data_IF_125866913928
#
_entry.id   IF_125866913928
#
_cell.length_a   1.000
_cell.length_b   1.000
_cell.length_c   1.000
_cell.angle_alpha   90.00
_cell.angle_beta   90.00
_cell.angle_gamma   90.00
#
_symmetry.space_group_name_H-M   'P 1'
#
loop_
_entity.id
_entity.type
_entity.pdbx_description
1 polymer ?
#
# COMPACT_ATOMS: atom_id res chain seq x y z
N UNK A 1 41.67 -9.30 13.90
CA UNK A 1 42.47 -9.27 13.28
C UNK A 1 42.12 -9.96 12.26
N UNK A 2 43.29 -11.30 12.53
CA UNK A 2 43.68 -12.52 11.01
C UNK A 2 42.08 -12.88 10.91
N UNK A 3 40.98 -13.26 11.63
CA UNK A 3 39.74 -14.29 11.47
C UNK A 3 38.89 -13.29 9.75
N UNK A 4 38.73 -11.93 10.32
CA UNK A 4 37.89 -10.93 9.34
C UNK A 4 39.04 -10.72 8.24
N UNK A 5 39.92 -11.01 7.93
CA UNK A 5 40.80 -10.68 6.73
C UNK A 5 40.95 -11.77 6.09
N UNK A 6 40.56 -13.18 6.63
CA UNK A 6 40.20 -14.88 5.76
C UNK A 6 38.99 -14.52 5.29
N UNK A 7 38.12 -14.17 6.12
CA UNK A 7 36.74 -14.14 5.90
C UNK A 7 36.43 -13.54 4.47
N UNK A 8 36.82 -12.06 4.77
CA UNK A 8 36.45 -11.11 3.47
C UNK A 8 37.54 -12.02 1.88
N UNK A 9 38.44 -12.32 1.95
CA UNK A 9 39.25 -13.00 0.82
C UNK A 9 38.47 -14.49 0.89
N UNK A 10 37.76 -15.24 1.69
CA UNK A 10 37.10 -16.24 1.37
C UNK A 10 36.64 -15.81 -0.37
N UNK A 11 36.43 -17.21 -1.56
CA UNK A 11 36.36 -17.17 -2.40
C UNK A 11 34.38 -17.98 -2.84
N UNK A 12 34.12 -19.21 -1.68
CA UNK A 12 33.27 -19.97 -1.44
C UNK A 12 32.42 -19.73 -0.25
N UNK A 13 31.12 -19.39 -0.21
CA UNK A 13 30.39 -19.76 1.74
C UNK A 13 31.47 -20.41 2.23
N UNK A 14 31.11 -20.90 4.02
CA UNK A 14 31.68 -21.83 4.25
C UNK A 14 30.59 -22.32 4.81
N UNK A 15 29.22 -21.98 4.88
CA UNK A 15 28.24 -22.57 5.76
C UNK A 15 27.15 -23.49 4.96
N UNK A 16 26.79 -24.63 5.31
CA UNK A 16 26.48 -25.93 5.11
C UNK A 16 24.79 -25.47 4.94
N UNK A 17 24.25 -24.98 3.37
CA UNK A 17 23.58 -24.51 2.80
C UNK A 17 23.05 -23.43 2.46
N UNK A 18 23.74 -22.38 2.20
CA UNK A 18 23.88 -21.28 1.11
C UNK A 18 24.48 -21.84 0.09
N UNK A 19 23.65 -22.35 -0.95
CA UNK A 19 24.31 -22.68 -2.50
C UNK A 19 23.95 -21.09 -2.96
N UNK A 20 25.21 -20.06 -3.41
CA UNK A 20 25.35 -19.31 -4.24
C UNK A 20 24.51 -19.90 -5.45
N UNK A 21 22.86 -19.23 -5.80
CA UNK A 21 22.18 -19.89 -7.10
C UNK A 21 21.98 -18.63 -8.12
N UNK A 22 22.17 -16.94 -7.28
CA UNK A 22 21.97 -15.99 -8.28
C UNK A 22 23.38 -14.80 -8.15
N UNK A 23 23.96 -13.68 -8.86
CA UNK A 23 24.22 -13.02 -8.72
C UNK A 23 24.04 -12.18 -7.48
N UNK A 24 23.19 -12.04 -6.96
CA UNK A 24 22.32 -11.48 -6.00
C UNK A 24 22.91 -12.53 -4.56
N UNK A 25 23.15 -13.30 -4.77
CA UNK A 25 22.99 -14.45 -3.55
C UNK A 25 24.59 -13.81 -3.01
N UNK A 26 25.69 -13.90 -4.17
CA UNK A 26 27.54 -13.33 -4.27
C UNK A 26 27.16 -12.25 -3.95
N UNK A 27 26.12 -11.18 -3.86
CA UNK A 27 26.42 -9.74 -3.31
C UNK A 27 25.75 -9.95 -1.83
N UNK A 28 24.97 -10.87 -1.66
CA UNK A 28 24.08 -10.85 -0.23
C UNK A 28 25.43 -11.33 0.87
N UNK A 29 26.18 -12.70 0.35
CA UNK A 29 27.42 -13.02 0.75
C UNK A 29 28.60 -12.49 1.35
N UNK A 30 28.55 -11.79 0.08
CA UNK A 30 30.08 -10.75 0.59
C UNK A 30 29.77 -9.20 1.41
N UNK A 31 28.41 -8.94 1.06
CA UNK A 31 27.69 -7.67 2.36
C UNK A 31 27.74 -8.94 3.79
N UNK A 32 27.30 -9.99 3.57
CA UNK A 32 27.41 -10.61 5.32
C UNK A 32 29.09 -10.53 5.45
N UNK A 33 30.09 -10.89 4.63
CA UNK A 33 31.60 -10.89 5.35
C UNK A 33 32.09 -9.67 5.49
N UNK A 34 31.57 -8.30 4.73
CA UNK A 34 31.66 -7.24 5.48
C UNK A 34 30.97 -6.86 6.81
N UNK A 35 29.97 -7.44 6.91
CA UNK A 35 29.09 -7.38 8.44
C UNK A 35 29.66 -7.78 9.14
N UNK A 36 30.41 -8.62 9.27
CA UNK A 36 31.24 -9.51 9.97
C UNK A 36 32.32 -8.69 10.00
N UNK A 37 32.74 -7.99 9.29
CA UNK A 37 34.23 -7.30 9.57
C UNK A 37 33.94 -6.22 9.86
N UNK A 38 33.22 -5.12 9.88
CA UNK A 38 32.43 -3.85 10.44
C UNK A 38 32.40 -3.95 11.72
N UNK A 39 31.42 -5.39 12.57
CA UNK A 39 31.04 -5.72 13.75
C UNK A 39 29.50 -4.84 13.83
N UNK A 40 28.85 -6.09 13.56
CA UNK A 40 27.19 -5.83 13.16
C UNK A 40 26.80 -4.61 12.48
N UNK A 41 27.56 -3.28 12.24
CA UNK A 41 26.77 -2.40 11.80
C UNK A 41 26.77 -2.44 10.57
N UNK A 42 25.34 -2.08 9.80
CA UNK A 42 25.38 -2.24 8.42
C UNK A 42 25.90 -1.30 7.58
N UNK A 43 26.73 -2.48 6.37
CA UNK A 43 27.47 -1.27 6.21
C UNK A 43 26.96 -0.62 5.35
N UNK A 44 27.04 1.07 5.82
CA UNK A 44 26.17 2.63 5.14
C UNK A 44 26.80 3.00 3.84
N UNK A 45 26.09 2.53 2.65
CA UNK A 45 26.28 2.66 1.35
C UNK A 45 25.69 4.15 1.24
N UNK A 46 25.47 5.02 2.24
CA UNK A 46 25.30 6.74 2.55
C UNK A 46 26.27 7.24 2.25
N UNK A 47 27.70 6.67 1.84
CA UNK A 47 29.20 7.48 1.51
C UNK A 47 28.93 7.61 -0.29
N UNK A 48 27.64 6.65 -0.69
CA UNK A 48 28.12 6.57 -2.13
C UNK A 48 27.05 7.60 -2.66
N UNK A 49 27.53 8.52 -3.74
CA UNK A 49 27.11 9.79 -4.42
C UNK A 49 25.79 9.67 -4.88
N UNK A 50 24.45 10.63 -5.16
CA UNK A 50 23.22 9.97 -5.77
C UNK A 50 23.55 9.76 -7.18
N UNK A 51 24.62 9.68 -7.85
CA UNK A 51 24.63 9.18 -9.07
C UNK A 51 25.10 7.55 -9.33
N UNK A 52 25.88 7.36 -8.28
CA UNK A 52 26.51 5.64 -7.84
C UNK A 52 24.98 5.22 -7.98
N UNK A 53 24.39 5.79 -6.63
CA UNK A 53 23.20 4.80 -6.13
C UNK A 53 22.35 4.82 -7.27
N UNK A 54 22.04 5.87 -8.34
CA UNK A 54 21.09 5.57 -9.41
C UNK A 54 21.96 4.29 -10.49
N UNK A 55 22.59 4.66 -10.65
CA UNK A 55 23.23 3.68 -11.81
C UNK A 55 23.51 2.41 -11.04
N UNK A 56 23.85 2.08 -9.72
CA UNK A 56 23.55 0.95 -8.87
C UNK A 56 22.15 0.25 -8.75
N UNK A 57 20.93 1.06 -8.87
CA UNK A 57 19.42 0.82 -9.62
C UNK A 57 19.27 0.47 -10.29
N UNK A 58 19.65 1.16 -11.32
CA UNK A 58 19.60 0.44 -12.81
C UNK A 58 20.11 -0.90 -13.39
N UNK A 59 21.35 -0.74 -12.88
CA UNK A 59 21.80 -2.40 -12.77
C UNK A 59 21.15 -3.07 -12.32
N UNK A 60 20.87 -3.43 -10.87
CA UNK A 60 20.32 -4.16 -10.37
C UNK A 60 18.73 -4.36 -11.22
N UNK A 61 17.63 -3.02 -11.68
CA UNK A 61 16.87 -3.62 -12.35
C UNK A 61 16.91 -4.49 -13.57
N UNK A 62 18.05 -4.01 -14.39
CA UNK A 62 18.09 -4.70 -15.97
C UNK A 62 18.95 -5.96 -15.44
N UNK A 63 19.87 -6.15 -14.68
CA UNK A 63 19.77 -7.44 -13.99
C UNK A 63 19.03 -8.54 -13.70
N UNK A 64 17.96 -7.64 -13.06
CA UNK A 64 16.41 -8.77 -12.63
C UNK A 64 15.62 -9.08 -13.72
N UNK A 65 15.12 -8.21 -14.88
CA UNK A 65 14.52 -8.30 -16.14
C UNK A 65 15.34 -9.14 -16.77
N UNK A 66 16.91 -9.59 -16.90
CA UNK A 66 17.38 -10.01 -17.75
C UNK A 66 17.36 -11.61 -17.48
N UNK A 67 17.65 -12.02 -16.19
CA UNK A 67 17.99 -13.25 -15.81
C UNK A 67 17.61 -13.66 -14.41
N UNK A 68 17.00 -13.08 -14.12
CA UNK A 68 16.21 -13.28 -12.56
C UNK A 68 17.22 -12.97 -11.37
N UNK A 69 18.27 -11.93 -11.68
CA UNK A 69 19.63 -11.74 -10.91
C UNK A 69 18.79 -11.87 -9.22
N UNK A 70 17.87 -11.21 -8.55
CA UNK A 70 17.19 -10.98 -7.58
C UNK A 70 16.00 -12.44 -7.61
N UNK A 71 16.11 -13.36 -7.21
CA UNK A 71 15.06 -14.53 -7.58
C UNK A 71 15.24 -15.55 -6.14
N UNK A 72 16.60 -15.42 -5.21
CA UNK A 72 16.59 -15.58 -4.06
C UNK A 72 15.95 -14.56 -2.79
N UNK A 73 15.23 -15.02 -1.83
CA UNK A 73 14.78 -14.09 -0.38
C UNK A 73 15.88 -13.57 0.28
N UNK A 74 17.43 -14.43 -0.19
CA UNK A 74 18.47 -13.73 0.73
C UNK A 74 18.83 -12.63 0.02
N UNK A 75 19.14 -12.46 -1.34
CA UNK A 75 19.12 -11.77 -2.16
C UNK A 75 18.73 -10.41 -2.35
N UNK A 76 17.57 -10.66 -2.40
CA UNK A 76 16.64 -9.06 -2.18
C UNK A 76 16.49 -8.84 -1.15
N UNK A 77 16.63 -8.89 0.22
CA UNK A 77 17.00 -8.98 1.54
C UNK A 77 17.97 -7.76 1.75
N UNK A 78 19.28 -7.98 0.68
CA UNK A 78 20.62 -7.24 0.69
C UNK A 78 19.91 -6.03 0.07
N UNK A 79 19.34 -6.56 -1.03
CA UNK A 79 19.00 -5.13 -2.12
C UNK A 79 18.12 -4.20 -1.34
N UNK A 80 17.20 -4.89 -0.75
CA UNK A 80 16.11 -4.26 0.45
C UNK A 80 17.22 -3.30 1.03
N UNK A 81 18.05 -3.53 1.94
CA UNK A 81 18.69 -3.07 2.77
C UNK A 81 19.91 -1.60 1.98
N UNK A 82 20.00 -1.65 0.73
CA UNK A 82 20.48 -0.90 -0.13
C UNK A 82 19.91 0.76 -0.44
N UNK A 83 20.72 1.62 0.15
CA UNK A 83 19.61 3.01 0.07
C UNK A 83 19.68 3.17 -1.36
N UNK A 84 19.13 3.05 -2.71
CA UNK A 84 19.25 3.28 -3.82
C UNK A 84 17.95 3.59 -4.02
N UNK A 85 16.78 3.36 -3.37
CA UNK A 85 15.84 3.60 -4.38
C UNK A 85 15.47 5.27 -4.05
N UNK A 86 14.98 6.07 -4.61
CA UNK A 86 14.30 6.92 -4.86
C UNK A 86 12.91 7.06 -4.38
N UNK A 87 12.54 8.04 -3.65
CA UNK A 87 11.27 8.49 -3.40
C UNK A 87 10.96 9.74 -4.07
N UNK A 88 9.52 9.75 -4.30
CA UNK A 88 8.86 11.09 -5.10
C UNK A 88 9.46 12.32 -4.00
N UNK A 89 9.95 12.62 -2.80
CA UNK A 89 10.78 13.98 -3.00
C UNK A 89 12.49 13.98 -3.35
N UNK A 90 12.24 12.68 -3.92
CA UNK A 90 14.13 12.87 -4.94
C UNK A 90 14.96 11.90 -3.71
N UNK A 91 14.70 11.62 -2.59
CA UNK A 91 15.32 11.22 -1.60
C UNK A 91 16.09 9.76 -1.49
N UNK A 92 16.80 9.38 -1.66
CA UNK A 92 17.87 8.05 -1.81
C UNK A 92 17.65 7.43 -0.18
N UNK A 93 17.00 6.16 -0.06
CA UNK A 93 16.64 5.58 0.85
C UNK A 93 16.76 3.90 0.62
N UNK A 94 16.73 3.22 1.60
CA UNK A 94 16.43 1.83 1.63
C UNK A 94 15.18 1.33 1.97
N UNK A 95 14.86 0.25 1.93
CA UNK A 95 13.50 -0.15 2.11
C UNK A 95 13.35 -1.53 2.74
N UNK A 96 14.54 -1.81 3.31
CA UNK A 96 14.74 -3.15 4.92
C UNK A 96 13.40 -2.83 5.42
N UNK A 97 12.98 -1.42 6.27
CA UNK A 97 12.26 -1.28 7.42
C UNK A 97 11.08 -0.26 7.29
N UNK A 98 9.74 -0.43 6.65
CA UNK A 98 8.59 0.25 6.47
C UNK A 98 8.20 0.08 5.07
N UNK A 99 6.70 0.93 5.15
CA UNK A 99 6.05 0.76 4.09
C UNK A 99 6.14 1.19 3.02
N UNK A 100 6.87 0.78 1.78
CA UNK A 100 6.90 1.56 0.61
C UNK A 100 5.95 0.85 -0.80
N UNK A 101 5.33 1.88 -1.75
CA UNK A 101 4.71 1.71 -2.52
C UNK A 101 5.04 2.61 -3.55
N UNK A 102 4.75 1.92 -4.91
CA UNK A 102 5.19 2.27 -5.83
C UNK A 102 2.84 3.11 -6.69
N UNK A 103 3.03 4.02 -7.58
CA UNK A 103 1.88 4.55 -7.97
C UNK A 103 1.86 4.92 -9.41
N UNK A 104 1.85 4.05 -10.37
CA UNK A 104 1.43 4.41 -12.13
C UNK A 104 0.64 5.68 -12.11
N UNK A 105 1.32 6.77 -13.03
CA UNK A 105 0.08 7.78 -13.56
C UNK A 105 -0.99 7.12 -13.93
N UNK A 106 -2.03 8.02 -13.52
CA UNK A 106 -3.15 7.89 -14.34
C UNK A 106 -3.85 7.42 -12.99
N UNK A 107 -3.25 6.74 -11.98
CA UNK A 107 -4.04 6.76 -10.73
C UNK A 107 -5.31 7.46 -10.10
N UNK A 108 -6.40 7.34 -10.10
CA UNK A 108 -6.80 8.27 -9.47
C UNK A 108 -7.10 8.96 -7.68
N UNK A 109 -6.59 9.78 -7.41
CA UNK A 109 -6.41 10.69 -6.39
C UNK A 109 -5.16 10.51 -5.74
N UNK A 110 -4.36 10.31 -7.03
CA UNK A 110 -2.46 10.33 -6.48
C UNK A 110 -2.20 11.23 -5.81
N UNK A 111 -2.29 12.45 -6.24
CA UNK A 111 -2.44 13.55 -5.64
C UNK A 111 -2.21 13.26 -3.57
N UNK A 112 -3.15 12.74 -3.20
CA UNK A 112 -3.17 12.67 -1.89
C UNK A 112 -1.69 11.97 -1.31
N UNK A 113 -1.13 11.31 -2.29
CA UNK A 113 -0.05 10.63 -1.84
C UNK A 113 0.82 11.44 -1.77
N UNK A 114 1.53 12.34 -1.99
CA UNK A 114 1.89 13.82 -1.92
C UNK A 114 2.74 13.33 -0.87
N UNK A 115 1.74 13.30 0.42
CA UNK A 115 1.88 13.28 1.90
C UNK A 115 2.47 11.85 2.75
N UNK A 116 2.73 10.87 1.87
CA UNK A 116 3.17 9.72 2.34
C UNK A 116 4.61 9.39 1.88
N UNK A 117 5.41 9.10 3.08
CA UNK A 117 6.57 9.55 2.83
C UNK A 117 7.26 8.34 2.15
N UNK A 118 6.27 6.86 2.07
CA UNK A 118 6.59 5.38 1.46
C UNK A 118 6.66 5.44 -0.06
N UNK A 119 6.20 7.03 -0.43
CA UNK A 119 6.19 6.52 -1.93
C UNK A 119 7.25 6.88 -2.50
N UNK A 120 8.17 5.42 -3.54
CA UNK A 120 8.78 5.57 -4.61
C UNK A 120 8.77 6.15 -5.66
N UNK A 121 9.64 6.92 -6.32
CA UNK A 121 9.49 6.86 -7.63
C UNK A 121 9.12 5.23 -8.79
N UNK A 122 7.81 6.26 -9.45
CA UNK A 122 7.59 5.08 -10.58
C UNK A 122 8.07 5.31 -11.53
N UNK A 123 8.51 3.90 -11.90
CA UNK A 123 9.76 3.03 -12.99
C UNK A 123 8.95 2.15 -13.76
N UNK A 124 8.30 2.23 -14.92
CA UNK A 124 7.85 1.71 -15.41
C UNK A 124 8.79 0.02 -16.03
N UNK A 125 9.65 0.08 -16.20
CA UNK A 125 10.68 -0.30 -16.60
C UNK A 125 11.20 -1.80 -15.59
N UNK A 126 11.04 -0.86 -14.01
CA UNK A 126 10.96 -1.22 -13.14
C UNK A 126 10.40 -2.49 -11.83
N UNK A 127 9.08 -2.14 -12.53
CA UNK A 127 8.07 -2.58 -12.46
C UNK A 127 8.16 -4.76 -11.62
N UNK A 128 8.22 -5.22 -12.57
CA UNK A 128 8.62 -6.44 -11.64
C UNK A 128 9.74 -6.78 -10.73
N UNK A 129 10.26 -5.82 -10.75
CA UNK A 129 12.00 -5.63 -9.44
C UNK A 129 11.63 -4.92 -8.92
N UNK A 130 10.58 -4.20 -8.64
CA UNK A 130 9.83 -3.42 -7.43
C UNK A 130 8.88 -4.84 -6.63
N UNK A 131 7.88 -5.68 -7.55
CA UNK A 131 7.27 -6.56 -7.01
C UNK A 131 8.07 -7.61 -6.04
N UNK A 132 9.00 -8.16 -6.95
CA UNK A 132 9.76 -9.08 -6.56
C UNK A 132 10.59 -8.32 -5.04
N UNK A 133 11.19 -7.14 -4.63
CA UNK A 133 11.22 -6.80 -3.38
C UNK A 133 10.30 -6.92 -2.57
N UNK A 134 8.72 -6.93 -2.88
CA UNK A 134 7.78 -6.59 -2.25
C UNK A 134 7.25 -5.40 -2.16
N UNK A 135 7.32 -4.32 -2.93
CA UNK A 135 6.81 -3.30 -3.10
C UNK A 135 5.74 -2.99 -4.01
N UNK A 136 4.29 -2.75 -3.41
CA UNK A 136 2.99 -3.27 -4.50
C UNK A 136 2.89 -2.02 -4.94
N UNK A 137 2.54 -2.11 -6.22
CA UNK A 137 2.10 -1.20 -6.94
C UNK A 137 0.56 -0.72 -6.57
N UNK A 138 -0.13 0.30 -6.43
CA UNK A 138 -1.16 1.01 -6.12
C UNK A 138 -1.74 0.97 -7.22
N UNK A 139 -3.03 0.47 -7.04
CA UNK A 139 -4.53 0.62 -8.03
C UNK A 139 -5.44 1.94 -7.51
N UNK A 140 -5.89 2.28 -8.14
CA UNK A 140 -7.27 3.16 -7.60
C UNK A 140 -8.06 2.69 -6.29
N UNK A 141 -8.30 1.35 -6.73
CA UNK A 141 -8.81 0.69 -4.79
C UNK A 141 -8.33 0.89 -3.94
N UNK A 142 -6.60 0.64 -4.31
CA UNK A 142 -6.14 0.42 -2.95
C UNK A 142 -5.47 2.27 -2.62
N UNK A 143 -5.90 2.98 -3.62
CA UNK A 143 -5.47 4.79 -3.13
C UNK A 143 -6.68 4.91 -2.03
N UNK A 144 -7.85 4.50 -2.56
CA UNK A 144 -9.32 4.56 -1.99
C UNK A 144 -9.12 4.68 -0.48
N UNK A 145 -8.79 3.08 -0.64
CA UNK A 145 -9.05 2.12 0.59
C UNK A 145 -7.82 2.87 1.64
N UNK A 146 -6.71 3.05 1.39
CA UNK A 146 -5.62 3.59 2.22
C UNK A 146 -5.75 4.74 2.68
N UNK A 147 -6.17 5.85 1.47
CA UNK A 147 -5.74 7.27 1.91
C UNK A 147 -6.90 8.00 1.93
N UNK A 148 -8.11 7.54 0.97
CA UNK A 148 -9.54 8.50 0.81
C UNK A 148 -10.65 7.67 1.76
N UNK A 149 -10.62 6.30 1.73
CA UNK A 149 -11.88 5.85 2.90
C UNK A 149 -11.74 6.60 4.22
N UNK A 150 -10.49 6.68 5.04
CA UNK A 150 -10.45 7.22 6.48
C UNK A 150 -10.52 8.48 6.19
N UNK A 151 -10.31 9.22 5.49
CA UNK A 151 -10.60 10.73 5.49
C UNK A 151 -11.53 11.21 4.98
N UNK A 152 -12.42 10.13 4.81
CA UNK A 152 -14.18 10.69 4.19
C UNK A 152 -14.95 12.06 5.45
N UNK A 153 -14.48 11.42 6.01
CA UNK A 153 -15.44 11.93 7.80
C UNK A 153 -15.02 13.38 8.07
N UNK A 154 -13.63 13.46 7.31
CA UNK A 154 -13.03 15.11 7.99
C UNK A 154 -13.07 15.80 6.54
N UNK A 155 -13.00 14.87 5.15
CA UNK A 155 -12.80 15.64 3.98
C UNK A 155 -13.85 16.89 4.08
N UNK A 156 -13.35 18.08 3.05
CA UNK A 156 -14.30 19.26 2.81
C UNK A 156 -14.94 18.74 1.68
N UNK A 157 -16.44 19.11 2.03
CA UNK A 157 -17.67 18.78 1.04
C UNK A 157 -17.20 18.84 -0.37
N UNK A 158 -16.49 19.62 -0.98
CA UNK A 158 -16.27 19.62 -2.46
C UNK A 158 -15.33 18.05 -2.94
N UNK A 159 -14.32 18.01 -2.03
CA UNK A 159 -13.10 16.41 -1.89
C UNK A 159 -14.06 15.52 -1.81
N UNK A 160 -14.95 15.81 -1.01
CA UNK A 160 -15.75 14.13 -0.17
C UNK A 160 -17.02 14.05 -1.42
N UNK A 161 -17.53 14.86 -1.85
CA UNK A 161 -18.24 14.72 -3.24
C UNK A 161 -17.61 13.99 -4.07
N UNK A 162 -16.43 14.34 -4.93
CA UNK A 162 -16.15 14.01 -5.71
C UNK A 162 -15.38 12.61 -5.63
N UNK A 163 -14.99 12.09 -4.39
CA UNK A 163 -14.31 11.12 -3.94
C UNK A 163 -15.42 9.99 -3.99
N UNK A 164 -16.96 10.20 -3.25
CA UNK A 164 -18.35 9.62 -3.71
C UNK A 164 -18.29 9.56 -4.95
N UNK A 165 -18.93 10.32 -5.30
CA UNK A 165 -19.08 10.52 -6.41
C UNK A 165 -18.21 9.17 -7.39
N UNK A 166 -17.34 9.06 -7.19
CA UNK A 166 -15.82 8.68 -8.03
C UNK A 166 -16.11 6.98 -7.86
N UNK A 167 -15.98 7.09 -6.41
CA UNK A 167 -16.76 5.21 -5.98
C UNK A 167 -17.79 4.52 -6.25
N UNK A 168 -19.08 5.50 -6.85
CA UNK A 168 -20.35 4.71 -7.09
C UNK A 168 -19.98 4.63 -8.83
N UNK A 169 -19.62 5.71 -9.37
CA UNK A 169 -19.27 5.66 -10.96
C UNK A 169 -18.20 4.27 -11.58
N UNK A 170 -17.31 3.99 -10.63
CA UNK A 170 -16.52 3.14 -10.45
C UNK A 170 -16.62 2.06 -9.71
N UNK A 171 -17.69 2.09 -9.05
CA UNK A 171 -17.88 0.40 -8.28
C UNK A 171 -17.59 -1.21 -8.94
N UNK A 172 -18.36 -1.34 -9.85
CA UNK A 172 -18.57 -2.36 -10.83
C UNK A 172 -17.08 -2.88 -10.88
N UNK A 173 -16.00 -1.86 -10.85
CA UNK A 173 -14.70 -2.50 -11.01
C UNK A 173 -13.46 -2.21 -9.70
N UNK A 174 -14.47 -1.65 -8.88
CA UNK A 174 -13.85 -1.61 -7.50
C UNK A 174 -14.45 -2.14 -5.99
N UNK A 175 -15.41 -3.28 -6.91
CA UNK A 175 -16.02 -3.97 -5.78
C UNK A 175 -15.07 -5.57 -5.09
N UNK A 176 -14.52 -6.02 -5.95
CA UNK A 176 -13.70 -7.01 -5.84
C UNK A 176 -12.65 -6.93 -5.21
N UNK A 177 -12.19 -5.31 -4.57
CA UNK A 177 -11.28 -5.33 -3.47
C UNK A 177 -11.53 -5.36 -2.27
N UNK A 178 -11.00 -6.26 -1.54
CA UNK A 178 -11.74 -6.67 -0.33
C UNK A 178 -11.27 -5.89 0.99
N UNK A 179 -9.61 -4.84 0.96
CA UNK A 179 -9.61 -4.04 1.81
C UNK A 179 -10.29 -2.82 1.26
N UNK A 180 -10.51 -1.98 0.24
CA UNK A 180 -11.46 -1.24 0.41
C UNK A 180 -12.79 -1.30 0.44
N UNK A 181 -13.15 -2.77 0.48
CA UNK A 181 -15.01 -3.50 1.28
C UNK A 181 -14.98 -2.79 2.67
N UNK A 182 -13.77 -3.71 3.12
CA UNK A 182 -13.28 -3.11 4.30
C UNK A 182 -13.15 -1.92 5.18
N UNK A 183 -12.64 -1.15 4.50
CA UNK A 183 -12.34 0.12 5.21
C UNK A 183 -13.66 1.15 4.61
N UNK A 184 -14.62 0.90 3.35
CA UNK A 184 -15.78 1.64 3.28
C UNK A 184 -16.94 1.19 4.71
N UNK A 185 -16.73 -0.20 4.90
CA UNK A 185 -17.95 -0.86 5.96
C UNK A 185 -17.73 0.24 7.12
N UNK A 186 -16.58 0.72 7.48
CA UNK A 186 -16.07 0.84 8.99
C UNK A 186 -16.41 2.61 8.48
N UNK A 187 -16.20 3.10 7.49
CA UNK A 187 -15.74 4.68 7.19
C UNK A 187 -17.39 5.40 7.34
N UNK A 188 -17.10 6.93 8.44
CA UNK A 188 -18.33 7.33 8.29
C UNK A 188 -18.29 8.27 7.63
N UNK A 189 -19.71 8.18 6.07
CA UNK A 189 -19.45 8.91 5.10
C UNK A 189 -21.40 9.24 5.10
N UNK A 190 -21.83 8.16 5.60
CA UNK A 190 -23.73 7.87 5.21
C UNK A 190 -24.33 9.27 6.22
N UNK A 191 -24.92 9.94 5.58
CA UNK A 191 -25.95 10.66 6.39
C UNK A 191 -26.90 9.62 6.82
N UNK A 192 -26.97 9.73 8.41
CA UNK A 192 -28.21 9.05 8.49
C UNK A 192 -29.69 9.94 9.07
N UNK A 193 -30.96 9.20 9.08
CA UNK A 193 -32.09 9.97 9.01
C UNK A 193 -32.21 10.42 10.50
N UNK A 194 -33.37 12.04 10.39
CA UNK A 194 -32.87 12.31 12.18
C UNK A 194 -33.15 13.34 11.88
N UNK A 195 -32.98 14.54 12.90
CA UNK A 195 -33.07 15.77 13.82
C UNK A 195 -32.63 16.44 12.27
N UNK A 196 -32.55 17.62 12.07
CA UNK A 196 -31.97 18.33 11.39
C UNK A 196 -30.98 19.23 12.09
N UNK A 197 -29.80 18.77 12.01
CA UNK A 197 -28.53 19.46 13.11
C UNK A 197 -27.77 18.59 13.58
N UNK A 198 -28.03 17.49 13.81
CA UNK A 198 -26.80 16.25 14.60
C UNK A 198 -26.58 15.56 13.48
N UNK A 199 -25.88 16.17 11.87
CA UNK A 199 -25.15 15.45 11.26
C UNK A 199 -23.98 14.89 11.21
N UNK A 200 -24.70 13.79 11.99
CA UNK A 200 -23.20 13.07 12.52
C UNK A 200 -23.11 11.74 11.11
N UNK A 201 -22.06 12.16 10.37
CA UNK A 201 -22.02 10.49 9.50
C UNK A 201 -21.73 9.14 10.16
N UNK A 202 -22.23 8.48 9.73
CA UNK A 202 -22.39 7.03 9.73
C UNK A 202 -21.76 6.09 9.00
N UNK A 203 -21.15 4.88 9.70
CA UNK A 203 -21.17 3.93 8.67
C UNK A 203 -21.83 3.35 8.32
N UNK A 204 -21.71 2.55 7.29
CA UNK A 204 -23.00 1.16 6.20
C UNK A 204 -23.23 0.46 7.42
N UNK A 205 -22.17 0.09 8.19
CA UNK A 205 -22.18 -0.75 9.22
C UNK A 205 -23.09 -0.67 10.31
N UNK A 206 -23.15 0.28 10.57
CA UNK A 206 -24.24 0.53 11.76
C UNK A 206 -25.24 1.02 11.31
N UNK A 207 -25.91 1.18 9.91
CA UNK A 207 -27.36 1.37 9.35
C UNK A 207 -27.98 0.67 9.10
N UNK A 208 -29.30 0.22 8.96
CA UNK A 208 -30.10 -1.23 8.71
C UNK A 208 -30.49 -0.50 6.47
N UNK A 209 -30.85 -1.65 6.70
CA UNK A 209 -31.43 -1.40 4.97
C UNK A 209 -32.90 -0.81 4.93
N UNK A 210 -33.57 0.21 4.95
CA UNK A 210 -34.71 0.10 4.35
C UNK A 210 -35.64 -0.43 3.75
N UNK A 211 -35.00 -0.74 2.59
CA UNK A 211 -36.26 -1.32 2.11
C UNK A 211 -36.15 -3.45 2.50
N UNK A 212 -35.56 -3.84 3.35
CA UNK A 212 -36.12 -4.15 4.27
C UNK A 212 -37.14 -4.29 5.03
N UNK A 213 -38.57 -4.93 4.43
CA UNK A 213 -39.75 -4.58 5.37
C UNK A 213 -39.92 -5.05 7.00
N UNK A 214 -39.63 -5.68 7.45
CA UNK A 214 -39.01 -6.40 8.82
C UNK A 214 -38.53 -4.83 9.47
N UNK A 215 -37.10 -4.94 9.04
CA UNK A 215 -36.49 -3.79 9.67
C UNK A 215 -37.35 -2.42 9.47
N UNK A 216 -37.47 -1.83 8.72
CA UNK A 216 -38.23 -0.72 8.34
C UNK A 216 -39.18 -0.59 9.45
N UNK A 217 -40.28 -1.46 9.75
CA UNK A 217 -41.46 -2.13 10.56
C UNK A 217 -40.57 -1.63 11.70
N UNK A 218 -39.72 -2.02 12.33
CA UNK A 218 -38.80 -2.18 14.13
C UNK A 218 -38.11 -1.11 14.11
N UNK A 219 -37.53 -0.46 13.30
CA UNK A 219 -37.19 1.17 13.73
C UNK A 219 -37.83 1.74 13.41
N UNK A 220 -38.80 2.05 12.51
CA UNK A 220 -39.68 3.13 12.05
C UNK A 220 -39.26 4.45 13.20
N UNK A 221 -39.37 5.40 12.93
CA UNK A 221 -39.22 6.59 13.50
C UNK A 221 -38.04 7.11 14.38
N UNK A 222 -36.98 5.86 14.60
CA UNK A 222 -36.03 5.90 15.23
C UNK A 222 -34.54 6.57 14.39
N UNK A 223 -34.53 7.52 15.27
CA UNK A 223 -33.17 8.45 14.14
C UNK A 223 -31.98 8.03 14.59
N UNK A 224 -31.35 7.75 13.31
CA UNK A 224 -30.12 7.33 12.81
C UNK A 224 -29.87 5.77 12.71
N UNK A 225 -30.99 4.91 12.42
CA UNK A 225 -31.22 3.59 12.25
C UNK A 225 -31.11 3.67 10.67
N UNK A 226 -31.18 4.75 9.70
CA UNK A 226 -31.61 4.42 7.92
C UNK A 226 -30.69 5.56 7.68
N UNK A 227 -30.08 4.82 6.80
CA UNK A 227 -29.57 6.05 5.18
C UNK A 227 -30.29 7.15 4.68
N UNK A 228 -30.42 8.18 4.34
CA UNK A 228 -31.01 9.45 4.37
C UNK A 228 -30.60 10.20 3.12
N UNK A 229 -31.51 11.09 2.66
CA UNK A 229 -30.95 11.83 1.05
C UNK A 229 -30.68 11.52 0.30
N UNK A 230 -29.82 11.36 -0.17
CA UNK A 230 -28.78 10.60 -1.90
C UNK A 230 -28.32 9.25 -1.47
N UNK A 231 -28.00 9.12 -0.03
CA UNK A 231 -27.75 7.70 0.49
C UNK A 231 -29.15 6.99 0.25
N UNK A 232 -30.19 6.96 0.30
CA UNK A 232 -31.61 6.10 0.18
C UNK A 232 -32.11 5.36 -1.12
N UNK A 233 -31.34 6.30 -1.95
CA UNK A 233 -31.65 5.84 -3.40
C UNK A 233 -31.15 4.80 -4.18
N UNK A 234 -31.82 3.97 -4.58
CA UNK A 234 -31.49 2.71 -5.26
C UNK A 234 -30.15 2.44 -5.39
N UNK A 235 -29.38 3.20 -6.29
CA UNK A 235 -27.75 3.16 -6.86
C UNK A 235 -26.91 3.25 -5.63
N UNK A 236 -27.16 4.20 -4.64
CA UNK A 236 -26.53 4.28 -3.27
C UNK A 236 -26.92 2.82 -2.66
N UNK A 237 -28.02 2.48 -2.15
CA UNK A 237 -28.14 1.12 -1.43
C UNK A 237 -28.20 -0.03 -1.82
N UNK A 238 -27.68 -0.13 -3.23
CA UNK A 238 -26.78 -1.16 -3.52
C UNK A 238 -25.24 -1.28 -3.35
N UNK A 239 -25.10 -0.27 -3.22
CA UNK A 239 -23.18 -0.11 -3.22
C UNK A 239 -23.19 -0.36 -1.44
N UNK A 240 -24.37 0.34 -0.62
CA UNK A 240 -24.06 0.41 0.55
C UNK A 240 -24.20 -1.14 0.91
N UNK A 241 -24.92 -2.02 0.19
CA UNK A 241 -25.40 -3.54 0.89
C UNK A 241 -23.91 -4.52 0.84
N UNK A 242 -23.21 -4.30 -0.45
CA UNK A 242 -21.93 -4.52 -0.70
C UNK A 242 -20.95 -4.04 0.25
N UNK A 243 -21.08 -2.90 0.73
CA UNK A 243 -20.07 -2.86 1.46
C UNK A 243 -20.46 -2.60 3.29
N UNK A 244 -21.30 -3.40 3.93
CA UNK A 244 -21.93 -3.51 5.35
C UNK A 244 -23.11 -2.97 6.02
N UNK A 245 -24.04 -2.70 4.60
CA UNK A 245 -25.28 -1.49 5.13
C UNK A 245 -26.14 -3.36 5.74
N UNK A 246 -26.78 -3.60 7.23
CA UNK A 246 -27.41 -4.39 7.61
C UNK A 246 -28.63 -4.61 7.23
N UNK A 247 -29.07 -5.78 6.57
CA UNK A 247 -30.17 -6.72 6.24
C UNK A 247 -30.75 -7.27 7.08
N UNK A 248 -29.61 -7.69 8.11
CA UNK A 248 -30.50 -8.30 9.55
C UNK A 248 -30.12 -7.50 11.08
N UNK A 249 -30.75 -8.13 11.97
CA UNK A 249 -30.43 -7.63 13.31
C UNK A 249 -29.53 -8.55 13.87
N UNK A 250 -28.19 -8.46 13.94
CA UNK A 250 -27.53 -9.32 14.84
C UNK A 250 -27.54 -9.52 16.43
#
# INVERSE_FOLDING_TARGET
GAGCVAAVHATTPTAPGASLRTAADTIAWKTQQIRVCLGLERPTFTLLSADIRERLFLLLASQHAAGGFAASGEGLEVIRSLPVFTTVAGDKTDIAAGDFVTCPPGVAFAETLSRFGGLLEYRDSARDFYAALGVPELVDADVLARFIVPSLARMALPGRTAALTYLQRHWPRLRDNAPLRAALKVARFVDANGEAGAATLKSPGELYDPEVELLAAVFRGQAGAFPAGAWSQPAWLALLREVGLRSTVD
#
